data_IF_280241114708
#
_entry.id   IF_280241114708
#
_cell.length_a   1.000
_cell.length_b   1.000
_cell.length_c   1.000
_cell.angle_alpha   90.00
_cell.angle_beta   90.00
_cell.angle_gamma   90.00
#
_symmetry.space_group_name_H-M   'P 1'
#
loop_
_entity.id
_entity.type
_entity.pdbx_description
1 polymer ?
#
# COMPACT_ATOMS: atom_id res chain seq x y z
N UNK A 1 -6.43 29.73 -10.91
CA UNK A 1 -7.31 28.70 -10.70
C UNK A 1 -7.53 28.57 -9.22
N UNK A 2 -8.82 29.03 -8.71
CA UNK A 2 -8.89 29.52 -6.80
C UNK A 2 -9.39 28.01 -6.61
N UNK A 3 -8.50 27.06 -5.97
CA UNK A 3 -8.52 25.92 -5.39
C UNK A 3 -9.54 26.63 -3.69
N UNK A 4 -10.56 25.54 -4.07
CA UNK A 4 -11.27 25.88 -3.11
C UNK A 4 -11.48 24.90 -1.88
N UNK A 5 -11.15 25.65 -0.69
CA UNK A 5 -10.88 24.86 0.89
C UNK A 5 -12.13 24.31 0.79
N UNK A 6 -12.42 23.12 1.22
CA UNK A 6 -12.89 22.58 1.98
C UNK A 6 -12.78 22.07 3.29
N UNK A 7 -13.39 23.12 4.03
CA UNK A 7 -14.15 23.36 5.51
C UNK A 7 -14.88 21.82 5.99
N UNK A 8 -14.49 20.73 6.35
CA UNK A 8 -15.46 19.21 6.12
C UNK A 8 -15.68 19.79 7.36
N UNK A 9 -17.40 20.22 7.14
CA UNK A 9 -18.89 20.16 7.94
C UNK A 9 -19.19 18.75 8.18
N UNK A 10 -18.83 17.71 7.82
CA UNK A 10 -19.02 16.30 7.70
C UNK A 10 -17.82 15.27 8.40
N UNK A 11 -17.59 14.79 9.88
CA UNK A 11 -16.50 14.17 10.22
C UNK A 11 -16.63 12.80 9.40
N UNK A 12 -17.92 12.48 10.00
CA UNK A 12 -18.39 11.22 9.24
C UNK A 12 -18.28 10.67 8.13
N UNK A 13 -18.12 11.50 7.35
CA UNK A 13 -17.88 11.14 5.27
C UNK A 13 -16.37 11.02 5.35
N UNK A 14 -15.49 11.75 5.92
CA UNK A 14 -14.57 11.84 5.88
C UNK A 14 -13.37 10.15 6.32
N UNK A 15 -14.52 10.21 7.46
CA UNK A 15 -13.98 8.72 8.47
C UNK A 15 -14.14 7.36 7.10
N UNK A 16 -15.02 7.54 6.38
CA UNK A 16 -16.02 6.73 5.82
C UNK A 16 -14.67 5.91 4.59
N UNK A 17 -14.72 6.93 3.61
CA UNK A 17 -13.77 6.69 2.56
C UNK A 17 -12.60 5.93 2.64
N UNK A 18 -12.09 6.96 3.59
CA UNK A 18 -10.78 6.25 4.25
C UNK A 18 -10.67 5.12 4.80
N UNK A 19 -11.90 4.35 5.89
CA UNK A 19 -12.28 3.53 6.05
C UNK A 19 -12.04 2.36 4.95
N UNK A 20 -12.82 2.37 4.09
CA UNK A 20 -13.16 2.15 2.60
C UNK A 20 -11.85 1.49 1.80
N UNK A 21 -11.07 2.95 1.82
CA UNK A 21 -9.90 2.40 0.94
C UNK A 21 -8.92 1.57 1.65
N UNK A 22 -8.62 1.59 3.16
CA UNK A 22 -8.31 0.43 3.54
C UNK A 22 -8.48 -0.66 4.06
N UNK A 23 -9.52 -0.83 3.72
CA UNK A 23 -10.35 -2.19 3.26
C UNK A 23 -9.98 -2.98 2.26
N UNK A 24 -10.58 -1.67 0.89
CA UNK A 24 -10.17 -2.34 -0.36
C UNK A 24 -8.80 -2.28 -0.68
N UNK A 25 -7.78 -1.72 0.37
CA UNK A 25 -6.18 -1.60 -0.53
C UNK A 25 -5.99 -2.86 0.64
N UNK A 26 -6.29 -3.15 1.34
CA UNK A 26 -5.57 -4.63 2.21
C UNK A 26 -6.12 -6.01 1.48
N UNK A 27 -7.39 -5.89 0.96
CA UNK A 27 -7.80 -6.89 -0.05
C UNK A 27 -6.68 -6.91 -1.25
N UNK A 28 -6.72 -5.81 -2.10
CA UNK A 28 -5.39 -6.06 -2.79
C UNK A 28 -3.90 -6.20 -2.67
N UNK A 29 -3.51 -5.83 -1.59
CA UNK A 29 -2.65 -6.08 -1.41
C UNK A 29 -2.02 -8.05 -0.73
N UNK A 30 -3.58 -8.46 -0.21
CA UNK A 30 -3.05 -10.19 -0.81
C UNK A 30 -3.56 -10.61 -2.02
N UNK A 31 -4.50 -9.76 -2.73
CA UNK A 31 -4.57 -10.35 -4.21
C UNK A 31 -3.33 -10.69 -5.11
N UNK A 32 -2.24 -9.52 -4.56
CA UNK A 32 -1.15 -9.29 -5.25
C UNK A 32 -0.29 -10.84 -4.75
N UNK A 33 -0.69 -10.89 -3.26
CA UNK A 33 0.63 -12.01 -2.32
C UNK A 33 0.30 -13.46 -3.19
N UNK A 34 -1.51 -13.50 -3.19
CA UNK A 34 -1.91 -14.53 -4.01
C UNK A 34 -1.74 -15.25 -5.30
N UNK A 35 -1.39 -13.94 -5.98
CA UNK A 35 -0.73 -13.57 -7.43
C UNK A 35 0.37 -13.83 -7.48
N UNK A 36 1.07 -14.60 -6.61
CA UNK A 36 2.76 -15.05 -6.84
C UNK A 36 3.41 -15.37 -8.25
N UNK A 37 2.04 -16.17 -9.10
CA UNK A 37 2.51 -16.65 -10.26
C UNK A 37 3.06 -15.79 -11.15
N UNK A 38 2.88 -14.72 -10.70
CA UNK A 38 2.76 -13.37 -12.17
C UNK A 38 4.51 -13.72 -12.25
N UNK A 39 5.07 -13.92 -11.18
CA UNK A 39 6.76 -13.77 -11.00
C UNK A 39 7.66 -14.84 -11.94
N UNK A 40 6.61 -15.88 -11.85
CA UNK A 40 7.18 -16.75 -12.86
C UNK A 40 7.11 -16.99 -14.29
N UNK A 41 6.66 -15.48 -14.42
CA UNK A 41 6.35 -15.33 -15.90
C UNK A 41 5.87 -16.17 -16.85
N UNK A 42 4.15 -16.73 -16.07
CA UNK A 42 4.28 -18.22 -17.19
C UNK A 42 3.40 -17.93 -19.02
N UNK A 43 3.42 -18.88 -19.34
CA UNK A 43 3.45 -18.91 -21.02
C UNK A 43 1.51 -18.72 -20.76
N UNK A 44 1.25 -18.23 -22.24
CA UNK A 44 0.03 -18.40 -22.63
C UNK A 44 -1.27 -17.25 -21.41
N UNK A 45 -2.50 -18.04 -21.69
CA UNK A 45 -3.43 -17.12 -20.47
C UNK A 45 -2.91 -16.77 -19.48
N UNK A 46 -2.30 -17.75 -18.74
CA UNK A 46 -1.89 -17.50 -17.63
C UNK A 46 -1.05 -16.21 -16.92
N UNK A 47 -0.24 -16.09 -17.91
CA UNK A 47 0.68 -14.88 -18.28
C UNK A 47 -0.21 -13.66 -18.10
N UNK A 48 -1.05 -13.46 -18.92
CA UNK A 48 -2.30 -12.59 -19.15
C UNK A 48 -2.88 -12.22 -18.37
N UNK A 49 -3.40 -13.49 -17.50
CA UNK A 49 -4.76 -13.03 -16.45
C UNK A 49 -3.51 -12.59 -15.15
N UNK A 50 -2.51 -13.01 -14.59
CA UNK A 50 -1.06 -12.68 -13.75
C UNK A 50 -1.03 -11.25 -13.78
N UNK A 51 -0.55 -10.88 -15.22
CA UNK A 51 -0.23 -9.38 -15.38
C UNK A 51 -0.97 -8.46 -14.95
N UNK A 52 -2.92 -9.02 -15.88
CA UNK A 52 -3.41 -8.03 -15.22
C UNK A 52 -4.22 -7.98 -13.67
N UNK A 53 -3.93 -8.98 -12.65
CA UNK A 53 -4.22 -8.78 -11.56
C UNK A 53 -3.13 -8.60 -11.35
N UNK A 54 -1.61 -8.43 -10.98
CA UNK A 54 -0.96 -7.53 -10.82
C UNK A 54 -0.83 -6.19 -10.89
N UNK A 55 -0.57 -5.93 -12.27
CA UNK A 55 -0.85 -4.35 -12.68
C UNK A 55 -2.20 -3.89 -11.77
N UNK A 56 -3.76 -4.30 -12.15
CA UNK A 56 -5.27 -3.76 -11.97
C UNK A 56 -4.66 -3.29 -9.95
N UNK A 57 -4.57 -4.57 -9.03
CA UNK A 57 -4.15 -3.94 -7.99
C UNK A 57 -2.80 -3.36 -7.44
N UNK A 58 -2.39 -2.39 -8.20
CA UNK A 58 -1.14 -2.12 -7.47
C UNK A 58 -0.58 -1.07 -6.90
N UNK A 59 -1.87 -0.17 -6.83
CA UNK A 59 -2.30 1.00 -6.37
C UNK A 59 -2.46 0.89 -4.71
N UNK A 60 -2.71 -0.37 -4.08
CA UNK A 60 -3.35 -0.09 -2.54
C UNK A 60 -1.55 0.15 -1.74
N UNK A 61 -0.27 -0.14 -2.44
CA UNK A 61 0.86 0.32 -1.21
C UNK A 61 0.93 2.00 -0.97
N UNK A 62 0.87 2.51 -2.71
CA UNK A 62 0.59 3.60 -2.63
C UNK A 62 -0.27 4.79 -1.83
N UNK A 63 -1.45 3.58 -1.77
CA UNK A 63 -3.11 4.11 -1.09
C UNK A 63 -2.81 4.25 0.29
N UNK A 64 -1.95 3.20 0.85
CA UNK A 64 -1.73 3.24 2.14
C UNK A 64 -0.73 4.45 2.83
N UNK A 65 0.18 4.94 1.73
CA UNK A 65 1.03 6.27 2.56
C UNK A 65 0.55 7.51 2.37
N UNK A 66 -0.64 7.41 0.76
CA UNK A 66 -2.05 8.69 0.79
C UNK A 66 -2.35 8.78 2.00
N UNK A 67 -3.34 7.76 2.79
CA UNK A 67 -3.73 7.61 3.76
C UNK A 67 -3.47 7.67 5.33
N UNK A 68 -1.79 7.61 5.23
CA UNK A 68 -0.97 8.41 6.54
C UNK A 68 -0.55 9.29 6.57
N UNK A 69 -0.48 10.02 5.09
CA UNK A 69 -0.29 11.35 4.83
C UNK A 69 -1.62 12.18 5.95
N UNK A 70 -2.96 12.19 4.50
CA UNK A 70 -4.37 12.48 5.14
C UNK A 70 -4.61 12.35 6.53
N UNK A 71 -4.23 11.51 7.21
CA UNK A 71 -4.42 11.51 8.48
C UNK A 71 -3.48 11.90 9.67
N UNK A 72 -2.04 11.89 9.25
CA UNK A 72 -1.10 11.81 10.17
C UNK A 72 -0.53 13.30 9.83
N UNK A 73 -0.41 14.31 9.14
CA UNK A 73 0.34 14.98 8.88
C UNK A 73 0.04 16.41 9.68
N UNK A 74 -1.11 16.48 10.23
CA UNK A 74 -2.13 17.56 11.00
C UNK A 74 -1.79 16.72 12.58
N UNK A 75 -0.86 15.81 13.15
CA UNK A 75 -0.91 15.22 14.22
C UNK A 75 -0.80 16.29 15.45
N UNK A 76 0.00 17.54 15.15
CA UNK A 76 0.25 18.52 16.17
C UNK A 76 -0.64 19.14 16.67
N UNK A 77 -2.44 19.23 16.12
CA UNK A 77 -3.82 19.55 16.11
C UNK A 77 -3.68 18.53 17.05
N UNK A 78 -3.52 17.68 17.66
CA UNK A 78 -4.20 16.44 18.78
C UNK A 78 -3.27 16.35 19.99
N UNK A 79 -1.54 16.36 19.16
CA UNK A 79 -0.59 15.89 20.70
C UNK A 79 0.51 16.46 20.25
N UNK A 80 1.75 15.75 20.86
CA UNK A 80 3.12 16.43 20.84
C UNK A 80 4.11 15.49 19.75
N UNK A 81 5.30 15.68 19.12
CA UNK A 81 6.21 14.49 18.55
C UNK A 81 6.12 13.85 19.46
N UNK A 82 6.95 13.99 20.55
CA UNK A 82 7.21 12.83 21.44
C UNK A 82 5.94 11.74 21.76
N UNK A 83 4.55 12.41 21.69
CA UNK A 83 3.90 11.25 21.97
C UNK A 83 3.03 10.41 20.69
N UNK A 84 3.71 11.25 19.48
CA UNK A 84 3.49 10.51 17.82
C UNK A 84 4.18 9.71 17.81
N UNK A 85 5.57 9.80 17.91
CA UNK A 85 6.58 9.07 17.99
C UNK A 85 6.35 7.45 18.77
N UNK A 86 6.34 7.62 19.89
CA UNK A 86 6.07 6.79 21.19
C UNK A 86 4.86 6.03 20.53
N UNK A 87 3.59 6.57 19.72
CA UNK A 87 2.60 5.69 19.32
C UNK A 87 2.67 5.15 17.92
N UNK A 88 4.33 5.53 17.26
CA UNK A 88 4.60 4.69 16.25
C UNK A 88 5.14 3.69 16.40
N UNK A 89 6.51 3.96 17.40
CA UNK A 89 6.76 2.83 18.36
C UNK A 89 5.67 1.39 18.60
N UNK A 90 5.05 1.59 19.45
CA UNK A 90 4.64 0.91 20.17
C UNK A 90 3.21 0.20 19.24
N UNK A 91 2.82 0.92 18.07
CA UNK A 91 1.73 0.13 17.22
C UNK A 91 2.25 -0.14 15.67
N UNK A 92 3.51 0.23 15.59
CA UNK A 92 3.87 -0.07 14.32
C UNK A 92 5.25 -0.75 14.23
N UNK A 93 6.41 -0.93 15.06
CA UNK A 93 7.40 -0.93 15.45
C UNK A 93 7.44 -2.57 16.19
N UNK A 94 6.72 -1.98 17.62
CA UNK A 94 6.99 -3.48 17.97
C UNK A 94 6.37 -4.54 17.21
N UNK A 95 5.23 -4.37 16.76
CA UNK A 95 4.36 -5.75 16.15
C UNK A 95 5.07 -6.24 14.82
N UNK A 96 5.90 -5.32 14.28
CA UNK A 96 6.33 -5.47 13.17
C UNK A 96 7.83 -6.36 13.85
N UNK A 97 8.44 -6.29 14.72
CA UNK A 97 9.90 -6.64 15.07
C UNK A 97 8.94 -7.90 15.96
N UNK A 98 8.11 -8.77 16.26
CA UNK A 98 7.38 -9.51 16.92
C UNK A 98 7.00 -10.50 15.95
N UNK A 99 6.29 -10.07 14.87
CA UNK A 99 5.16 -10.69 13.28
C UNK A 99 6.77 -11.05 12.89
N UNK A 100 7.56 -10.36 12.96
CA UNK A 100 9.21 -10.76 12.03
C UNK A 100 10.28 -12.08 12.85
N UNK A 101 9.93 -12.24 13.73
CA UNK A 101 10.70 -13.30 14.41
C UNK A 101 9.72 -14.13 14.12
N UNK A 102 8.28 -13.93 14.78
CA UNK A 102 7.06 -15.00 15.15
C UNK A 102 7.22 -15.88 13.22
N UNK A 103 7.45 -14.85 12.06
CA UNK A 103 7.51 -15.65 10.60
C UNK A 103 8.59 -16.46 10.44
N UNK A 104 10.11 -16.24 11.26
CA UNK A 104 10.64 -17.02 11.24
C UNK A 104 10.73 -18.49 11.56
N UNK A 105 10.16 -18.29 13.25
CA UNK A 105 9.48 -19.69 13.54
C UNK A 105 8.95 -20.50 12.75
N UNK A 106 7.96 -19.45 12.03
CA UNK A 106 6.70 -20.37 11.49
C UNK A 106 7.53 -20.75 9.81
N UNK A 107 8.46 -20.19 9.52
CA UNK A 107 9.11 -20.82 8.20
C UNK A 107 10.30 -21.91 8.57
N UNK A 108 10.69 -22.19 9.59
CA UNK A 108 11.56 -23.05 9.88
C UNK A 108 10.64 -24.10 10.70
N UNK A 109 9.71 -24.23 10.78
CA UNK A 109 8.32 -25.29 11.22
C UNK A 109 8.02 -25.88 9.85
N UNK A 110 7.85 -24.59 9.11
CA UNK A 110 6.79 -24.82 7.87
C UNK A 110 7.95 -26.39 6.94
N UNK A 111 9.29 -25.42 6.64
CA UNK A 111 10.16 -25.80 5.86
C UNK A 111 10.95 -26.68 5.95
N UNK A 112 11.10 -27.41 7.79
CA UNK A 112 11.93 -28.12 8.64
C UNK A 112 13.69 -27.43 8.16
N UNK A 113 13.68 -26.33 8.40
CA UNK A 113 14.83 -25.54 8.80
C UNK A 113 15.57 -25.23 9.54
N UNK A 114 16.68 -25.36 10.19
CA UNK A 114 17.38 -24.54 11.32
C UNK A 114 17.34 -23.08 11.01
N UNK A 115 17.24 -22.25 12.38
CA UNK A 115 17.18 -21.01 12.45
C UNK A 115 18.76 -20.55 13.06
N UNK A 116 19.22 -19.51 12.46
CA UNK A 116 20.38 -19.03 12.73
C UNK A 116 20.07 -17.90 13.76
N UNK A 117 20.34 -18.02 15.31
CA UNK A 117 19.67 -16.56 15.87
C UNK A 117 21.07 -15.67 16.06
N UNK A 118 21.93 -15.85 15.42
CA UNK A 118 23.10 -14.91 15.74
C UNK A 118 22.18 -13.35 15.37
N UNK A 119 23.05 -12.85 16.17
CA UNK A 119 22.47 -11.85 16.15
C UNK A 119 22.60 -10.40 14.90
N UNK A 120 23.84 -10.71 14.22
CA UNK A 120 23.89 -9.95 13.17
C UNK A 120 22.96 -10.83 11.87
N UNK A 121 23.09 -11.61 12.00
CA UNK A 121 21.63 -12.75 10.78
C UNK A 121 19.96 -12.00 11.63
N UNK A 122 20.15 -11.85 12.75
CA UNK A 122 18.54 -11.76 12.90
C UNK A 122 18.56 -9.97 12.36
N UNK A 123 19.32 -9.26 12.98
CA UNK A 123 19.33 -7.75 12.49
C UNK A 123 18.96 -7.83 10.99
N UNK A 124 20.39 -8.58 10.11
CA UNK A 124 19.90 -8.48 8.76
C UNK A 124 18.83 -8.84 7.63
N UNK A 125 17.84 -9.36 8.83
CA UNK A 125 16.83 -10.21 8.09
C UNK A 125 15.88 -9.00 8.49
N UNK A 126 15.92 -8.64 9.50
CA UNK A 126 14.58 -7.71 9.75
C UNK A 126 15.21 -6.28 9.08
N UNK A 127 16.56 -5.65 8.92
CA UNK A 127 16.70 -4.70 8.59
C UNK A 127 16.26 -4.84 7.07
N UNK A 128 16.39 -6.22 6.20
CA UNK A 128 16.35 -5.96 4.98
C UNK A 128 14.74 -7.04 4.60
N UNK A 129 13.97 -6.81 5.33
CA UNK A 129 12.45 -7.68 5.46
C UNK A 129 12.91 -9.01 4.80
N UNK A 130 13.49 -10.13 4.84
CA UNK A 130 14.27 -11.44 4.31
C UNK A 130 12.96 -12.31 4.89
N UNK A 131 12.63 -12.78 6.12
CA UNK A 131 11.72 -13.61 6.50
C UNK A 131 10.94 -13.79 5.96
N UNK A 132 9.81 -12.22 5.70
CA UNK A 132 8.92 -12.23 4.89
C UNK A 132 9.13 -11.51 3.76
N UNK A 133 9.36 -11.32 2.88
CA UNK A 133 9.12 -10.44 1.70
C UNK A 133 8.66 -9.09 2.02
N UNK A 134 7.10 -9.45 2.34
CA UNK A 134 5.92 -8.37 1.86
C UNK A 134 6.40 -7.56 3.77
N UNK A 135 7.27 -7.88 4.34
CA UNK A 135 7.36 -6.57 5.21
C UNK A 135 8.28 -5.69 4.98
N UNK A 136 8.95 -5.89 3.98
CA UNK A 136 9.36 -4.48 3.38
C UNK A 136 8.97 -3.17 3.23
N UNK A 137 7.44 -3.09 3.05
CA UNK A 137 6.69 -1.79 3.31
C UNK A 137 7.24 -1.68 4.71
N UNK A 138 7.10 -1.90 5.60
CA UNK A 138 7.21 -0.92 6.85
C UNK A 138 8.49 -0.30 6.66
N UNK A 139 9.88 -0.80 6.40
CA UNK A 139 10.85 -0.12 6.28
C UNK A 139 10.69 1.75 5.74
N UNK A 140 10.18 1.60 4.15
CA UNK A 140 9.76 3.02 4.06
C UNK A 140 8.59 3.86 4.85
N UNK A 141 7.92 2.95 5.59
CA UNK A 141 6.80 3.62 6.70
C UNK A 141 7.28 4.14 7.75
N UNK A 142 8.51 3.43 7.85
CA UNK A 142 9.06 3.77 9.06
C UNK A 142 10.15 5.37 8.71
N UNK A 143 10.38 5.18 7.72
CA UNK A 143 11.13 6.93 7.24
C UNK A 143 10.23 7.97 6.61
N UNK A 144 9.09 7.37 6.60
CA UNK A 144 7.80 8.41 6.26
C UNK A 144 7.69 9.03 7.80
N UNK A 145 7.25 7.87 8.74
CA UNK A 145 7.20 8.04 9.83
C UNK A 145 7.90 9.07 10.69
N UNK A 146 9.12 9.10 10.52
CA UNK A 146 10.35 10.03 11.07
C UNK A 146 10.45 10.87 10.06
N UNK A 147 10.22 11.34 9.24
CA UNK A 147 10.16 12.57 7.97
C UNK A 147 8.93 13.40 8.61
N UNK A 148 7.62 12.66 9.02
CA UNK A 148 6.49 13.51 9.51
C UNK A 148 6.90 14.63 10.51
N UNK A 149 7.20 14.80 11.41
CA UNK A 149 7.98 15.67 12.37
C UNK A 149 8.34 17.03 11.57
N UNK A 150 9.07 17.09 10.61
CA UNK A 150 9.68 18.08 10.08
C UNK A 150 8.71 18.54 8.85
N UNK A 151 7.60 17.33 8.15
CA UNK A 151 6.76 17.90 7.39
C UNK A 151 5.55 18.77 7.96
N UNK A 152 5.30 17.94 8.92
CA UNK A 152 3.90 18.74 10.23
C UNK A 152 4.53 20.38 10.49
N UNK A 153 5.20 20.71 10.03
CA UNK A 153 6.19 22.03 10.38
C UNK A 153 6.03 23.01 9.08
N UNK A 154 5.77 22.76 8.16
CA UNK A 154 6.00 23.32 6.74
C UNK A 154 5.00 24.14 6.96
N UNK A 155 5.05 25.59 6.73
CA UNK A 155 3.84 26.75 6.19
C UNK A 155 3.48 26.08 4.55
N UNK A 156 2.31 26.91 4.29
CA UNK A 156 1.56 27.16 3.30
C UNK A 156 1.71 25.50 2.67
N UNK A 157 1.36 24.09 3.66
CA UNK A 157 1.52 23.39 3.26
C UNK A 157 1.30 22.15 1.80
N UNK A 158 -0.33 22.62 1.40
CA UNK A 158 -1.13 22.68 0.46
C UNK A 158 0.23 23.38 -0.41
N UNK A 159 0.07 24.25 -0.95
CA UNK A 159 1.31 24.73 -1.94
C UNK A 159 2.87 24.20 -1.88
N UNK A 160 2.99 24.65 -0.75
CA UNK A 160 4.31 23.57 -0.88
C UNK A 160 4.94 22.24 -0.79
N UNK A 161 3.24 21.07 -0.57
CA UNK A 161 3.88 19.91 -1.01
C UNK A 161 3.31 19.55 -2.31
N UNK A 162 2.70 20.46 -3.17
CA UNK A 162 2.27 20.70 -4.57
C UNK A 162 3.64 20.27 -5.37
N UNK A 163 4.61 21.74 -5.00
CA UNK A 163 5.41 21.60 -5.35
C UNK A 163 6.63 20.21 -5.29
N UNK A 164 6.70 20.25 -4.30
CA UNK A 164 7.48 18.53 -3.60
C UNK A 164 6.88 17.47 -4.58
N UNK A 165 5.50 17.66 -4.32
CA UNK A 165 5.02 16.34 -5.44
C UNK A 165 5.32 16.31 -6.87
N UNK A 166 5.25 18.07 -7.36
CA UNK A 166 5.66 18.26 -8.64
C UNK A 166 7.27 17.72 -8.94
N UNK A 167 8.17 18.23 -8.07
CA UNK A 167 9.11 17.83 -8.03
C UNK A 167 10.04 16.10 -7.87
N UNK A 168 8.81 15.96 -7.58
CA UNK A 168 8.91 14.07 -6.94
C UNK A 168 8.69 13.22 -8.28
N UNK A 169 7.54 13.87 -8.58
CA UNK A 169 6.80 13.14 -10.00
C UNK A 169 7.83 13.11 -11.24
N UNK A 170 8.17 14.03 -11.18
CA UNK A 170 9.44 14.59 -12.18
C UNK A 170 10.77 13.33 -12.00
N UNK A 171 11.39 13.85 -10.98
CA UNK A 171 12.91 13.57 -10.76
C UNK A 171 12.51 12.04 -10.21
N UNK A 172 11.67 11.73 -9.25
CA UNK A 172 11.49 10.15 -9.51
C UNK A 172 10.52 9.32 -10.03
N UNK A 173 9.54 9.99 -10.67
CA UNK A 173 8.66 9.29 -11.52
C UNK A 173 8.62 9.05 -12.84
N UNK A 174 8.96 10.24 -13.31
CA UNK A 174 9.32 10.18 -14.96
C UNK A 174 10.27 10.23 -15.31
N UNK A 175 11.39 10.58 -15.30
CA UNK A 175 12.94 10.92 -15.56
C UNK A 175 13.73 9.61 -15.41
N UNK A 176 13.23 8.79 -14.06
CA UNK A 176 13.93 7.12 -14.30
C UNK A 176 13.09 6.70 -15.67
N UNK A 177 11.97 7.02 -15.98
CA UNK A 177 11.24 5.76 -16.68
C UNK A 177 11.45 6.40 -18.25
N UNK A 178 11.65 7.74 -18.50
CA UNK A 178 12.26 8.24 -19.82
C UNK A 178 13.79 7.74 -19.92
N UNK A 179 14.26 7.58 -18.78
CA UNK A 179 16.37 7.41 -18.56
C UNK A 179 15.94 6.11 -19.32
N UNK A 180 15.79 4.85 -18.35
CA UNK A 180 15.30 3.09 -19.15
C UNK A 180 14.88 3.15 -20.71
N UNK A 181 13.77 4.39 -21.36
CA UNK A 181 13.64 3.58 -22.27
C UNK A 181 14.41 4.43 -23.13
N UNK A 182 15.23 5.41 -22.98
CA UNK A 182 16.10 5.57 -23.72
C UNK A 182 17.48 4.82 -23.46
N UNK A 183 17.63 3.67 -22.80
CA UNK A 183 18.74 3.68 -22.32
C UNK A 183 20.06 4.15 -21.74
N UNK A 184 19.65 4.88 -20.63
CA UNK A 184 20.11 6.42 -20.26
C UNK A 184 20.72 5.98 -18.96
N UNK A 185 21.71 6.06 -18.22
CA UNK A 185 21.99 5.98 -17.05
C UNK A 185 21.53 7.23 -16.33
N UNK A 186 21.07 7.21 -15.37
CA UNK A 186 20.21 8.09 -14.39
C UNK A 186 21.39 8.46 -12.92
N UNK A 187 21.98 9.39 -13.22
CA UNK A 187 22.55 9.99 -11.68
C UNK A 187 21.10 9.81 -10.03
N UNK A 188 21.80 8.91 -9.15
CA UNK A 188 20.47 9.30 -8.53
C UNK A 188 20.35 10.49 -7.10
N UNK A 189 21.68 10.93 -7.68
CA UNK A 189 21.72 12.32 -7.38
C UNK A 189 21.08 13.41 -7.44
N UNK A 190 21.09 13.26 -8.70
CA UNK A 190 19.52 14.16 -9.53
C UNK A 190 18.19 14.34 -8.45
N UNK A 191 17.71 13.43 -7.65
CA UNK A 191 16.55 13.16 -7.00
C UNK A 191 16.52 14.22 -5.59
N UNK A 192 15.63 14.97 -5.73
CA UNK A 192 15.09 16.39 -4.34
C UNK A 192 15.29 15.22 -3.25
N UNK A 193 16.20 15.52 -2.14
CA UNK A 193 15.69 14.48 -1.07
C UNK A 193 14.26 15.14 -0.38
N UNK A 194 13.52 16.18 -0.56
CA UNK A 194 12.50 16.41 0.01
C UNK A 194 10.92 15.57 -0.84
N UNK A 195 11.60 15.11 -2.00
CA UNK A 195 10.49 14.41 -3.21
C UNK A 195 10.40 12.75 -3.26
N UNK A 196 12.08 12.65 -2.11
CA UNK A 196 12.44 10.92 -2.45
C UNK A 196 11.38 9.99 -2.01
N UNK A 197 11.27 8.50 -3.03
CA UNK A 197 10.83 7.52 -2.38
C UNK A 197 9.56 7.64 -2.41
N UNK A 198 8.60 7.38 -0.71
CA UNK A 198 7.18 7.36 -0.78
C UNK A 198 6.83 8.52 -0.01
N UNK A 199 7.60 9.45 0.50
CA UNK A 199 7.00 10.80 0.45
C UNK A 199 6.08 12.02 -0.07
N UNK A 200 6.37 11.35 -1.51
CA UNK A 200 4.97 11.75 -2.75
C UNK A 200 3.89 11.67 -2.47
N UNK A 201 3.68 10.38 -2.07
CA UNK A 201 2.40 9.11 -1.62
C UNK A 201 1.72 10.19 -0.65
N UNK A 202 2.69 10.76 0.32
CA UNK A 202 2.35 11.22 1.93
C UNK A 202 1.88 12.45 1.82
N UNK A 203 2.48 13.27 0.96
CA UNK A 203 1.88 14.76 0.82
C UNK A 203 1.09 14.83 -0.32
N UNK A 204 0.85 13.64 -1.62
CA UNK A 204 -0.23 13.32 -1.94
C UNK A 204 -1.55 13.02 -1.65
N UNK A 205 -1.63 12.37 -0.96
CA UNK A 205 -2.99 12.01 0.16
C UNK A 205 -3.04 12.84 1.19
N UNK A 206 -2.35 13.91 1.44
CA UNK A 206 -2.63 15.21 2.57
C UNK A 206 -3.12 16.13 1.78
N UNK A 207 -2.57 16.93 0.49
CA UNK A 207 -3.46 17.41 -0.54
C UNK A 207 -4.58 17.16 -1.02
N UNK A 208 -4.59 15.76 -1.58
CA UNK A 208 -6.02 15.29 -2.10
C UNK A 208 -7.11 15.18 -1.26
N UNK A 209 -6.85 14.81 -0.06
CA UNK A 209 -7.66 14.85 1.56
C UNK A 209 -8.08 16.54 1.18
N UNK A 210 -7.22 17.52 1.23
CA UNK A 210 -8.02 19.08 1.93
C UNK A 210 -8.55 19.78 0.88
N UNK A 211 -8.06 18.95 -0.52
CA UNK A 211 -8.68 19.96 -1.83
C UNK A 211 -9.65 19.47 -2.32
N UNK A 212 -10.60 20.48 -2.90
CA UNK A 212 -11.67 19.99 -3.37
C UNK A 212 -12.08 19.90 -5.15
N UNK A 213 -12.31 18.48 -5.65
CA UNK A 213 -11.42 18.60 -6.68
C UNK A 213 -13.13 19.09 -7.70
N UNK A 214 -13.00 19.82 -8.72
CA UNK A 214 -13.96 19.85 -9.69
C UNK A 214 -14.68 18.44 -10.20
N UNK A 215 -15.71 18.45 -11.13
CA UNK A 215 -15.90 16.92 -11.37
C UNK A 215 -15.13 16.89 -12.79
N UNK A 216 -14.39 18.03 -13.94
CA UNK A 216 -13.81 17.79 -15.31
C UNK A 216 -12.08 17.55 -14.26
N UNK A 217 -11.58 17.81 -13.34
CA UNK A 217 -10.21 17.57 -13.34
C UNK A 217 -10.45 15.77 -12.41
N UNK A 218 -11.81 15.29 -12.05
CA UNK A 218 -11.75 14.31 -11.39
C UNK A 218 -12.01 12.99 -12.46
N UNK A 219 -12.80 13.58 -13.51
CA UNK A 219 -12.46 13.14 -14.72
C UNK A 219 -11.42 12.62 -15.57
N UNK A 220 -10.56 13.86 -15.05
CA UNK A 220 -8.88 13.72 -16.40
C UNK A 220 -8.07 12.99 -15.03
N UNK A 221 -8.16 12.65 -13.93
CA UNK A 221 -7.81 12.08 -12.93
C UNK A 221 -8.07 10.55 -13.45
N UNK A 222 -9.41 10.29 -13.29
CA UNK A 222 -9.55 9.32 -13.82
C UNK A 222 -9.09 8.37 -15.32
N UNK A 223 -9.56 9.08 -16.24
CA UNK A 223 -8.60 8.63 -17.35
C UNK A 223 -7.04 8.33 -17.31
N UNK A 224 -6.29 9.21 -16.84
CA UNK A 224 -5.05 8.98 -16.82
C UNK A 224 -4.86 8.04 -16.01
N UNK A 225 -5.73 7.97 -15.54
CA UNK A 225 -5.24 6.35 -14.05
C UNK A 225 -5.61 5.10 -15.01
N UNK A 226 -6.35 5.26 -15.74
CA UNK A 226 -6.65 4.22 -16.86
C UNK A 226 -5.39 4.00 -17.88
N UNK A 227 -5.29 4.98 -17.97
CA UNK A 227 -4.22 5.30 -18.90
C UNK A 227 -2.71 4.75 -18.02
N UNK A 228 -2.74 5.19 -16.68
CA UNK A 228 -1.11 4.50 -15.84
C UNK A 228 -1.67 2.74 -15.92
N UNK A 229 -2.62 2.34 -15.81
CA UNK A 229 -2.84 1.32 -15.53
C UNK A 229 -2.46 -0.10 -16.88
N UNK A 230 -2.92 0.92 -18.05
CA UNK A 230 -2.73 0.12 -19.36
C UNK A 230 -1.23 0.48 -19.77
N UNK A 231 -0.33 1.56 -19.24
CA UNK A 231 0.71 1.39 -19.44
C UNK A 231 1.49 0.52 -18.74
N UNK A 232 1.13 0.22 -17.20
CA UNK A 232 2.02 -0.90 -16.57
C UNK A 232 1.49 -2.22 -16.94
N UNK A 233 0.04 -2.55 -17.50
CA UNK A 233 -0.48 -3.80 -18.28
C UNK A 233 0.58 -4.03 -19.42
N UNK A 234 0.28 -3.56 -20.38
CA UNK A 234 0.51 -3.64 -21.91
C UNK A 234 1.83 -3.63 -21.83
N UNK A 235 2.48 -2.50 -20.93
CA UNK A 235 3.93 -2.16 -21.01
C UNK A 235 4.96 -3.63 -20.73
N UNK A 236 4.21 -4.05 -19.48
CA UNK A 236 5.00 -4.97 -18.51
C UNK A 236 5.08 -6.25 -19.76
N UNK A 237 3.78 -6.59 -20.27
CA UNK A 237 4.09 -7.44 -21.12
C UNK A 237 5.02 -7.09 -22.10
N UNK A 238 4.70 -6.31 -22.90
CA UNK A 238 5.63 -6.00 -24.18
C UNK A 238 6.89 -5.74 -23.75
N UNK A 239 7.81 -5.10 -22.53
CA UNK A 239 8.65 -5.32 -22.32
C UNK A 239 9.46 -6.61 -21.50
N UNK A 240 8.54 -7.60 -21.17
CA UNK A 240 8.76 -9.17 -21.00
C UNK A 240 9.10 -9.94 -22.29
N UNK A 241 8.67 -9.30 -23.36
CA UNK A 241 8.74 -10.47 -24.40
C UNK A 241 10.40 -10.62 -24.76
N UNK A 242 11.23 -11.95 -25.00
CA UNK A 242 12.23 -11.96 -25.13
C UNK A 242 12.51 -12.47 -24.07
N UNK A 243 12.61 -11.78 -22.56
CA UNK A 243 13.02 -11.80 -21.21
C UNK A 243 13.49 -13.23 -20.70
N UNK A 244 14.00 -13.66 -19.84
CA UNK A 244 13.98 -14.74 -18.80
C UNK A 244 12.74 -14.51 -18.29
N UNK A 245 12.77 -13.35 -17.52
CA UNK A 245 12.13 -12.78 -16.43
C UNK A 245 10.96 -11.92 -16.76
N UNK A 246 10.29 -11.26 -15.74
CA UNK A 246 9.54 -10.15 -15.61
C UNK A 246 10.42 -8.96 -15.85
N UNK A 247 10.06 -8.15 -17.08
CA UNK A 247 10.49 -6.72 -16.94
C UNK A 247 9.59 -5.73 -16.44
N UNK A 248 10.47 -4.94 -15.58
CA UNK A 248 9.44 -4.54 -14.34
C UNK A 248 9.58 -2.70 -15.14
N UNK A 249 10.15 -2.10 -16.01
CA UNK A 249 10.80 -0.95 -16.82
C UNK A 249 8.98 -0.31 -16.26
N UNK A 250 8.14 -0.91 -16.82
CA UNK A 250 7.12 -0.10 -16.10
C UNK A 250 6.14 -0.27 -15.10
N UNK A 251 6.29 -1.11 -14.15
CA UNK A 251 6.04 -1.71 -12.93
C UNK A 251 7.07 -1.18 -11.85
N UNK A 252 6.59 -0.25 -10.87
CA UNK A 252 7.80 0.29 -9.64
C UNK A 252 6.35 1.33 -8.96
N UNK A 253 6.28 1.18 -7.67
CA UNK A 253 5.67 1.64 -6.67
C UNK A 253 6.00 3.41 -6.81
N UNK A 254 7.19 3.82 -7.07
CA UNK A 254 7.56 5.22 -7.64
C UNK A 254 7.82 5.10 -8.63
N UNK A 255 7.38 4.38 -9.94
CA UNK A 255 7.02 4.58 -11.34
C UNK A 255 6.16 6.08 -11.70
N UNK A 256 5.87 6.42 -12.68
CA UNK A 256 5.29 7.28 -13.38
C UNK A 256 3.65 6.34 -13.81
N UNK A 257 3.19 5.45 -14.40
CA UNK A 257 1.87 4.76 -14.28
C UNK A 257 1.59 4.68 -12.94
N UNK A 258 2.13 3.71 -11.68
CA UNK A 258 1.77 3.16 -10.69
C UNK A 258 1.30 5.23 -9.79
N UNK A 259 2.02 6.20 -10.00
CA UNK A 259 1.58 7.34 -9.20
C UNK A 259 0.30 7.89 -9.95
N UNK A 260 -0.16 7.60 -11.17
CA UNK A 260 -1.48 7.78 -11.85
C UNK A 260 -2.81 6.98 -11.43
N UNK A 261 -2.09 5.59 -11.43
CA UNK A 261 -3.59 4.84 -10.84
C UNK A 261 -3.76 5.25 -9.54
N UNK A 262 -2.97 5.23 -8.57
CA UNK A 262 -2.77 5.74 -7.49
C UNK A 262 -3.74 7.02 -7.10
N UNK A 263 -3.39 7.89 -7.37
CA UNK A 263 -3.89 9.24 -7.19
C UNK A 263 -5.61 9.20 -7.69
N UNK A 264 -5.41 8.56 -9.33
CA UNK A 264 -7.43 8.32 -9.59
C UNK A 264 -7.80 7.32 -8.44
N UNK A 265 -7.42 6.22 -8.15
CA UNK A 265 -7.93 5.65 -6.91
C UNK A 265 -8.59 5.87 -5.89
N UNK A 266 -7.64 7.19 -4.82
CA UNK A 266 -7.64 7.59 -4.25
C UNK A 266 -8.55 8.48 -4.02
N UNK A 267 -9.01 9.57 -5.20
CA UNK A 267 -9.90 10.64 -5.61
C UNK A 267 -11.29 9.81 -6.00
N UNK A 268 -11.29 8.48 -6.63
CA UNK A 268 -12.40 7.96 -6.77
C UNK A 268 -13.05 7.22 -5.27
N UNK A 269 -12.67 6.55 -4.61
CA UNK A 269 -13.04 6.30 -3.20
C UNK A 269 -13.48 7.38 -2.62
N UNK A 270 -12.59 8.53 -2.41
CA UNK A 270 -12.59 10.25 -1.72
C UNK A 270 -14.54 10.57 -2.46
N UNK A 271 -14.59 10.65 -3.55
CA UNK A 271 -16.11 11.06 -4.48
C UNK A 271 -16.69 9.75 -4.65
N UNK A 272 -16.55 8.39 -4.13
CA UNK A 272 -17.28 7.61 -4.31
C UNK A 272 -18.78 7.94 -3.76
N UNK A 273 -20.04 8.12 -4.57
CA UNK A 273 -21.19 8.22 -3.92
C UNK A 273 -22.01 6.75 -3.14
N UNK A 274 -21.39 6.88 -1.88
CA UNK A 274 -21.82 5.12 -1.25
C UNK A 274 -23.24 5.61 -0.91
N UNK A 275 -23.48 6.70 -0.66
CA UNK A 275 -25.37 6.75 -0.08
C UNK A 275 -26.15 5.98 -1.38
N UNK A 276 -25.77 6.56 -2.64
CA UNK A 276 -26.08 5.96 -3.74
C UNK A 276 -25.74 4.13 -3.65
N UNK A 277 -24.73 3.96 -3.73
CA UNK A 277 -24.11 2.77 -3.51
C UNK A 277 -25.06 1.37 -2.59
N UNK A 278 -25.21 2.17 -1.97
CA UNK A 278 -25.85 0.93 -0.64
C UNK A 278 -27.15 1.64 -0.32
N UNK A 279 -27.79 2.87 -0.56
CA UNK A 279 -28.96 3.39 -0.23
C UNK A 279 -29.06 2.96 0.87
N UNK A 280 -30.30 1.71 1.12
CA UNK A 280 -31.08 1.91 2.97
C UNK A 280 -29.96 0.71 3.78
N UNK A 281 -29.29 0.23 3.20
CA UNK A 281 -28.00 -0.56 3.58
C UNK A 281 -26.80 0.29 4.49
N UNK A 282 -26.30 1.37 3.70
CA UNK A 282 -25.71 2.54 3.91
C UNK A 282 -24.71 2.37 5.44
N UNK A 283 -25.85 2.26 6.29
CA UNK A 283 -25.50 2.56 8.34
C UNK A 283 -25.02 1.42 8.43
N UNK A 284 -25.61 0.09 7.92
CA UNK A 284 -24.79 -0.98 7.84
C UNK A 284 -23.83 -1.35 7.67
N UNK A 285 -23.52 -0.59 6.35
CA UNK A 285 -22.16 -1.31 5.26
C UNK A 285 -21.36 -0.30 6.39
N UNK A 286 -21.42 0.69 6.66
CA UNK A 286 -20.70 2.23 7.16
C UNK A 286 -20.19 1.32 8.58
N UNK A 287 -20.89 0.84 9.47
CA UNK A 287 -20.24 0.07 10.34
C UNK A 287 -19.63 -0.83 10.58
N UNK A 288 -19.90 -2.02 9.39
CA UNK A 288 -19.01 -3.29 8.77
C UNK A 288 -17.90 -3.10 8.59
N UNK A 289 -18.03 -2.06 7.30
CA UNK A 289 -16.32 -1.49 6.46
C UNK A 289 -15.20 -0.64 7.83
N UNK A 290 -15.58 0.37 8.91
CA UNK A 290 -15.20 0.89 10.10
C UNK A 290 -14.88 0.02 10.85
N UNK A 291 -15.56 -1.24 11.02
CA UNK A 291 -15.53 -2.20 12.29
C UNK A 291 -13.87 -2.84 11.39
N UNK A 292 -14.33 -3.73 9.78
CA UNK A 292 -13.21 -4.18 9.36
C UNK A 292 -11.74 -3.34 9.27
N UNK A 293 -11.50 -1.93 8.96
CA UNK A 293 -10.65 -1.03 8.80
C UNK A 293 -10.25 -1.09 10.01
N UNK A 294 -10.31 -0.87 11.25
CA UNK A 294 -9.70 -1.32 12.46
C UNK A 294 -9.06 -2.47 12.40
N UNK A 295 -9.37 -3.78 11.94
CA UNK A 295 -8.36 -5.08 11.56
C UNK A 295 -7.06 -5.28 10.56
N UNK A 296 -7.26 -4.13 9.27
CA UNK A 296 -6.44 -4.32 8.35
C UNK A 296 -4.87 -4.19 8.78
N UNK A 297 -4.37 -3.48 9.73
CA UNK A 297 -3.29 -3.66 10.46
C UNK A 297 -2.42 -5.31 10.70
N UNK A 298 -3.74 -5.65 11.09
CA UNK A 298 -3.38 -6.85 11.83
C UNK A 298 -3.36 -7.77 10.74
N UNK A 299 -4.50 -8.09 9.83
CA UNK A 299 -4.58 -8.56 8.59
C UNK A 299 -3.61 -8.37 7.92
N UNK A 300 -2.83 -7.57 7.70
CA UNK A 300 -1.75 -7.14 6.89
C UNK A 300 -0.42 -7.73 7.55
N UNK A 301 -0.38 -7.97 8.71
CA UNK A 301 0.89 -8.71 9.75
C UNK A 301 0.76 -10.43 9.28
N UNK A 302 -0.13 -11.02 9.59
CA UNK A 302 -0.83 -12.53 9.81
C UNK A 302 -1.16 -13.19 8.21
N UNK A 303 -1.49 -12.31 6.87
CA UNK A 303 -1.88 -12.88 5.88
C UNK A 303 -1.17 -13.74 5.32
N UNK A 304 0.36 -13.62 5.28
CA UNK A 304 1.04 -14.11 4.24
C UNK A 304 1.75 -15.47 5.20
N UNK A 305 1.25 -15.96 6.32
CA UNK A 305 1.21 -17.21 6.92
C UNK A 305 0.70 -17.89 6.20
N UNK A 306 -0.63 -17.30 5.87
CA UNK A 306 -1.92 -18.39 5.17
C UNK A 306 -1.79 -18.33 3.51
N UNK A 307 -1.05 -17.47 2.88
CA UNK A 307 -0.40 -17.26 1.86
C UNK A 307 0.39 -18.57 1.55
N UNK A 308 1.24 -18.41 2.30
CA UNK A 308 2.48 -19.46 2.43
C UNK A 308 2.08 -21.06 2.75
N UNK A 309 1.20 -20.73 3.87
CA UNK A 309 1.16 -22.33 4.48
C UNK A 309 0.30 -23.25 3.81
N UNK A 310 -1.05 -22.19 3.55
CA UNK A 310 -2.16 -23.28 3.09
C UNK A 310 -1.98 -24.09 1.85
N UNK A 311 -1.91 -23.40 0.67
CA UNK A 311 -1.19 -23.79 -0.52
C UNK A 311 -0.11 -25.23 0.53
N UNK A 312 0.95 -25.36 0.75
CA UNK A 312 1.97 -26.55 1.09
C UNK A 312 1.23 -27.33 2.25
N UNK A 313 0.40 -27.02 3.06
CA UNK A 313 -0.95 -28.56 3.99
C UNK A 313 -1.83 -28.47 3.01
N UNK A 314 -2.36 -28.25 2.16
CA UNK A 314 -3.17 -28.80 1.19
C UNK A 314 -3.11 -28.84 -0.02
N UNK A 315 -2.34 -28.99 -0.60
CA UNK A 315 -1.33 -29.25 -2.08
C UNK A 315 -2.21 -28.07 -3.39
N UNK A 316 -3.16 -26.87 -2.72
CA UNK A 316 -3.50 -25.93 -3.41
C UNK A 316 -2.91 -25.45 -4.20
N UNK A 317 -3.57 -25.39 -6.02
CA UNK A 317 -3.03 -25.22 -7.07
C UNK A 317 -2.73 -23.78 -7.12
N UNK A 318 -2.02 -22.85 -6.84
CA UNK A 318 -1.25 -21.39 -6.38
C UNK A 318 -2.02 -20.32 -8.15
N UNK A 319 -1.85 -21.37 -9.04
CA UNK A 319 -1.92 -21.00 -10.26
C UNK A 319 -3.75 -20.79 -10.83
N UNK A 320 -4.56 -21.72 -10.25
CA UNK A 320 -5.85 -21.41 -10.37
C UNK A 320 -6.26 -20.15 -9.92
N UNK A 321 -7.06 -19.56 -10.82
CA UNK A 321 -7.85 -18.14 -10.66
C UNK A 321 -8.89 -18.26 -9.14
N UNK A 322 -9.29 -19.30 -9.35
CA UNK A 322 -9.96 -19.62 -7.79
C UNK A 322 -9.05 -19.19 -6.39
N UNK A 323 -7.97 -20.20 -6.86
CA UNK A 323 -6.92 -19.51 -5.56
C UNK A 323 -6.42 -17.66 -5.38
N UNK A 324 -6.08 -17.18 -6.89
CA UNK A 324 -5.75 -16.01 -7.32
C UNK A 324 -6.81 -14.84 -6.54
N UNK A 325 -8.48 -15.74 -6.36
CA UNK A 325 -9.16 -14.17 -6.73
C UNK A 325 -9.92 -15.05 -4.84
N UNK A 326 -10.21 -15.65 -4.96
CA UNK A 326 -11.39 -16.68 -3.60
C UNK A 326 -10.35 -16.81 -2.78
N UNK A 327 -9.06 -17.70 -3.32
CA UNK A 327 -8.19 -17.67 -1.61
C UNK A 327 -7.81 -16.15 -1.13
N UNK A 328 -7.47 -15.65 -2.02
CA UNK A 328 -7.26 -13.98 -1.25
C UNK A 328 -8.71 -13.29 -0.69
N UNK A 329 -9.93 -13.47 -1.13
CA UNK A 329 -10.80 -13.29 -0.02
C UNK A 329 -11.33 -14.04 1.21
N UNK A 330 -10.70 -15.49 1.04
CA UNK A 330 -11.02 -16.41 2.01
C UNK A 330 -9.84 -15.80 3.33
N UNK A 331 -7.91 -15.75 2.69
CA UNK A 331 -7.61 -15.30 4.07
C UNK A 331 -7.99 -13.83 4.27
N UNK A 332 -8.60 -12.97 3.43
CA UNK A 332 -8.48 -11.65 4.01
C UNK A 332 -9.54 -12.07 5.35
N UNK A 333 -10.99 -12.67 5.16
CA UNK A 333 -11.93 -12.93 6.30
C UNK A 333 -11.13 -13.99 7.24
N UNK A 334 -10.32 -15.02 7.13
CA UNK A 334 -9.73 -15.83 8.17
C UNK A 334 -8.71 -15.00 8.79
N UNK A 335 -7.91 -13.89 8.41
CA UNK A 335 -7.13 -13.04 9.16
C UNK A 335 -7.66 -11.84 9.48
N UNK A 336 -8.61 -11.65 9.48
CA UNK A 336 -9.65 -10.50 9.92
C UNK A 336 -10.64 -11.53 11.21
N UNK A 337 -10.91 -12.46 11.27
CA UNK A 337 -11.75 -13.06 12.15
C UNK A 337 -10.29 -13.54 13.35
N UNK A 338 -9.46 -13.88 13.16
CA UNK A 338 -8.00 -14.54 14.08
C UNK A 338 -7.25 -12.82 14.83
N UNK A 339 -7.46 -11.91 13.26
CA UNK A 339 -6.92 -10.38 14.71
C UNK A 339 -8.01 -10.16 15.07
N UNK A 340 -9.38 -10.31 14.89
CA UNK A 340 -10.33 -9.92 16.17
C UNK A 340 -10.03 -10.93 17.33
N UNK A 341 -9.98 -12.08 17.30
CA UNK A 341 -10.05 -12.95 18.34
C UNK A 341 -8.70 -12.26 19.03
N UNK A 342 -7.71 -12.19 18.40
CA UNK A 342 -6.06 -11.77 19.20
C UNK A 342 -6.49 -9.85 19.84
N UNK A 343 -6.92 -9.49 19.49
CA UNK A 343 -7.83 -8.44 19.93
C UNK A 343 -8.22 -8.26 21.07
N UNK A 344 -8.97 -9.24 21.56
CA UNK A 344 -9.89 -9.82 22.91
C UNK A 344 -8.83 -10.53 23.96
N UNK A 345 -7.81 -10.59 23.35
CA UNK A 345 -6.58 -11.07 24.22
C UNK A 345 -5.60 -10.17 24.84
N UNK A 346 -5.58 -9.41 26.41
CA UNK A 346 -5.18 -8.34 26.47
C UNK A 346 -3.89 -7.97 26.49
N UNK A 347 -2.55 -9.08 26.63
CA UNK A 347 -1.50 -8.83 26.20
C UNK A 347 -1.17 -8.60 24.58
N UNK A 348 -1.69 -9.67 23.83
CA UNK A 348 -1.89 -10.04 22.54
C UNK A 348 -2.17 -8.69 21.72
N UNK A 349 -3.41 -8.33 21.80
CA UNK A 349 -3.77 -6.68 21.39
C UNK A 349 -2.82 -5.78 21.12
N UNK A 350 -1.75 -5.88 21.79
CA UNK A 350 -0.86 -4.81 21.53
C UNK A 350 -0.36 -4.85 20.49
N UNK A 351 0.07 -6.45 20.05
CA UNK A 351 0.33 -7.10 18.95
C UNK A 351 0.15 -6.47 17.34
N UNK A 352 -1.08 -6.46 17.47
CA UNK A 352 -2.36 -6.27 16.55
C UNK A 352 -3.21 -5.32 16.86
N UNK A 353 -2.68 -3.80 17.10
CA UNK A 353 -3.02 -2.74 17.11
C UNK A 353 -4.19 -2.25 16.85
#
# INVERSE_FOLDING_TARGET
MSLKWRHYTKTGEKKFYMAAANVAACLGVIILHTNFVFWTKPGGRLWITSCFLETFFYWPVPVFFMLSGANLLDYRERYSTAEFLKKRVSRTLIPFLFWSLAAELYLSALYERAIDWSFPRVLNDILNAKTFSIYWFFLPLFGAYLSMPVLSRVEHKVRTYLYAILCGMFFVCILPLVCRLLDVQMNHELIPPIAGGYLIYVMLGYVLDRVDLQRKVRCAFYLLGIIGWLMQFIGTILASEGEIGVNVTFKGYTNFPAFLQAAAVFIFLKYADYEKLFGNRMETVRKQVISLSLLTYGIYLIHYFFVVGLPRLWDIQTTKLSWRLGGAVGIFFLSAGITWLLKKIPLVRKLVP
#
